data_IF_404875825658
#
_entry.id   IF_404875825658
#
_cell.length_a   1.000
_cell.length_b   1.000
_cell.length_c   1.000
_cell.angle_alpha   90.00
_cell.angle_beta   90.00
_cell.angle_gamma   90.00
#
_symmetry.space_group_name_H-M   'P 1'
#
loop_
_entity.id
_entity.type
_entity.pdbx_description
1 polymer ?
#
# COMPACT_ATOMS: atom_id res chain seq x y z
N UNK A 1 1.04 -19.08 4.63
CA UNK A 1 0.85 -20.17 3.63
C UNK A 1 0.88 -21.68 3.93
N UNK A 2 1.80 -22.34 3.75
CA UNK A 2 1.82 -24.07 4.36
C UNK A 2 1.36 -24.24 5.56
N UNK A 3 0.98 -23.83 6.43
CA UNK A 3 -0.47 -24.06 7.43
C UNK A 3 -1.73 -23.85 7.20
N UNK A 4 -2.25 -22.82 6.18
CA UNK A 4 -3.30 -22.21 5.77
C UNK A 4 -3.32 -23.76 4.51
N UNK A 5 -2.30 -24.02 3.47
CA UNK A 5 -2.57 -25.03 2.54
C UNK A 5 -2.93 -26.25 3.42
N UNK A 6 -2.61 -26.63 4.25
CA UNK A 6 -2.32 -27.77 5.16
C UNK A 6 -3.84 -28.30 6.19
N UNK A 7 -4.70 -26.69 6.25
CA UNK A 7 -5.91 -26.82 6.72
C UNK A 7 -7.00 -26.86 6.46
N UNK A 8 -7.12 -26.57 5.01
CA UNK A 8 -7.78 -26.16 3.86
C UNK A 8 -7.51 -27.04 2.86
N UNK A 9 -6.89 -28.34 3.01
CA UNK A 9 -6.71 -29.15 1.77
C UNK A 9 -6.41 -28.73 0.48
N UNK A 10 -6.13 -27.15 -0.07
CA UNK A 10 -5.86 -27.19 -1.13
C UNK A 10 -4.13 -27.03 -1.67
N UNK A 11 -3.69 -27.15 -2.77
CA UNK A 11 -2.44 -27.02 -3.54
C UNK A 11 -2.10 -25.78 -3.25
N UNK A 12 -0.82 -25.16 -2.37
CA UNK A 12 -0.57 -24.41 -2.04
C UNK A 12 -0.48 -22.76 -3.16
N UNK A 13 -0.15 -23.72 -4.39
CA UNK A 13 -0.67 -22.85 -5.56
C UNK A 13 -1.28 -21.82 -5.67
N UNK A 14 -2.81 -22.26 -5.29
CA UNK A 14 -4.27 -22.07 -5.07
C UNK A 14 -4.29 -20.72 -4.14
N UNK A 15 -3.40 -20.83 -2.52
CA UNK A 15 -3.31 -20.04 -1.79
C UNK A 15 -2.59 -19.11 -2.09
N UNK A 16 -1.54 -19.39 -2.99
CA UNK A 16 -0.05 -17.82 -3.44
C UNK A 16 -0.35 -17.39 -4.36
N UNK A 17 -1.45 -16.63 -4.72
CA UNK A 17 -2.07 -15.76 -6.07
C UNK A 17 -0.91 -14.50 -5.65
N UNK A 18 -0.29 -14.45 -6.58
CA UNK A 18 0.58 -13.08 -6.66
C UNK A 18 -0.63 -11.67 -6.43
N UNK A 19 -0.32 -10.88 -5.73
CA UNK A 19 -0.46 -9.07 -5.76
C UNK A 19 -1.44 -8.92 -4.36
N UNK A 20 -2.07 -8.00 -4.37
CA UNK A 20 -2.91 -7.62 -3.37
C UNK A 20 -3.99 -8.28 -2.56
N UNK A 21 -4.98 -9.24 -3.77
CA UNK A 21 -5.21 -10.55 -3.16
C UNK A 21 -4.58 -11.00 -1.94
N UNK A 22 -3.74 -10.96 -2.41
CA UNK A 22 -2.71 -12.34 -1.07
C UNK A 22 -3.00 -11.70 0.45
N UNK A 23 -2.24 -10.38 0.05
CA UNK A 23 -2.41 -9.54 1.52
C UNK A 23 -3.73 -9.09 2.61
N UNK A 24 -4.96 -8.89 1.74
CA UNK A 24 -5.64 -8.80 1.83
C UNK A 24 -7.00 -9.51 1.87
N UNK A 25 -6.99 -11.18 1.13
CA UNK A 25 -7.50 -12.23 1.31
C UNK A 25 -7.10 -13.62 2.59
N UNK A 26 -5.83 -13.99 1.89
CA UNK A 26 -5.42 -15.02 1.70
C UNK A 26 -4.75 -14.82 3.35
N UNK A 27 -4.12 -13.93 3.77
CA UNK A 27 -3.09 -13.53 4.65
C UNK A 27 -4.17 -13.49 6.03
N UNK A 28 -5.57 -12.61 6.18
CA UNK A 28 -6.25 -12.62 7.23
C UNK A 28 -7.16 -13.69 7.56
N UNK A 29 -7.20 -14.72 6.26
CA UNK A 29 -7.99 -16.03 6.48
C UNK A 29 -6.78 -16.62 7.76
N UNK A 30 -5.09 -16.58 7.07
CA UNK A 30 -4.59 -16.99 7.59
C UNK A 30 -4.17 -16.95 9.46
N UNK A 31 -4.43 -15.69 9.37
CA UNK A 31 -4.19 -15.12 10.89
C UNK A 31 -5.68 -15.73 11.87
N UNK A 32 -6.75 -15.89 11.58
CA UNK A 32 -7.86 -15.98 12.08
C UNK A 32 -7.47 -17.44 12.79
N UNK A 33 -6.85 -18.24 12.20
CA UNK A 33 -6.26 -19.65 12.34
C UNK A 33 -5.12 -19.43 13.43
N UNK A 34 -4.59 -18.87 14.18
CA UNK A 34 -3.47 -18.80 14.84
C UNK A 34 -3.75 -18.01 16.72
N UNK A 35 -3.90 -18.41 17.44
CA UNK A 35 -4.54 -17.97 18.59
C UNK A 35 -4.03 -16.31 18.77
N UNK A 36 -4.82 -16.00 19.48
CA UNK A 36 -5.13 -14.61 19.55
C UNK A 36 -5.21 -13.87 18.42
N UNK A 37 -5.91 -13.94 17.29
CA UNK A 37 -6.14 -13.30 15.57
C UNK A 37 -6.04 -12.00 16.04
N UNK A 38 -6.59 -11.14 16.93
CA UNK A 38 -6.69 -9.77 16.72
C UNK A 38 -5.94 -9.30 17.32
N UNK A 39 -5.00 -9.56 17.42
CA UNK A 39 -3.54 -8.97 18.11
C UNK A 39 -2.54 -9.12 16.91
N UNK A 40 -2.64 -10.18 16.30
CA UNK A 40 -1.64 -10.81 14.91
C UNK A 40 -2.65 -9.89 13.66
N UNK A 41 -3.56 -9.90 13.56
CA UNK A 41 -3.96 -8.97 12.33
C UNK A 41 -3.86 -7.12 12.60
N UNK A 42 -4.14 -6.59 13.73
CA UNK A 42 -3.42 -5.70 14.03
C UNK A 42 -1.98 -5.11 13.54
N UNK A 43 -1.19 -5.86 14.54
CA UNK A 43 0.09 -6.11 13.80
C UNK A 43 0.57 -5.84 12.04
N UNK A 44 0.09 -7.17 11.62
CA UNK A 44 0.16 -7.41 10.19
C UNK A 44 -0.18 -6.07 9.02
N UNK A 45 -1.25 -5.73 9.57
CA UNK A 45 -1.66 -4.52 8.86
C UNK A 45 -1.19 -3.25 8.81
N UNK A 46 -1.04 -3.19 10.43
CA UNK A 46 0.10 -1.84 11.04
C UNK A 46 1.81 -1.99 10.33
N UNK A 47 2.34 -3.35 9.66
CA UNK A 47 3.05 -3.23 9.27
C UNK A 47 3.25 -2.99 7.63
N UNK A 48 2.38 -3.39 7.02
CA UNK A 48 1.63 -2.74 5.95
C UNK A 48 1.12 -1.40 5.46
N UNK A 49 1.20 -0.90 6.67
CA UNK A 49 0.82 0.67 6.40
C UNK A 49 2.18 1.34 6.72
N UNK A 50 2.54 0.82 7.85
CA UNK A 50 4.32 1.51 7.74
C UNK A 50 5.31 0.90 6.21
N UNK A 51 5.11 0.18 5.72
CA UNK A 51 5.52 -0.03 4.84
C UNK A 51 5.27 0.72 3.55
N UNK A 52 3.94 1.01 3.45
CA UNK A 52 3.31 2.08 2.39
C UNK A 52 3.70 3.42 2.68
N UNK A 53 3.48 3.92 3.79
CA UNK A 53 4.04 5.08 4.29
C UNK A 53 5.29 5.53 3.81
N UNK A 54 6.02 4.60 4.61
CA UNK A 54 7.75 5.00 4.21
C UNK A 54 8.28 5.22 2.45
N UNK A 55 7.61 4.44 2.26
CA UNK A 55 7.51 4.41 0.47
C UNK A 55 7.02 5.61 -0.39
N UNK A 56 6.19 6.01 0.54
CA UNK A 56 5.19 7.71 0.11
C UNK A 56 5.83 8.97 0.55
N UNK A 57 6.60 8.59 1.69
CA UNK A 57 7.53 9.49 1.81
C UNK A 57 8.21 9.84 0.79
N UNK A 58 9.48 8.88 0.70
CA UNK A 58 10.25 8.46 -0.36
C UNK A 58 10.04 9.00 -1.57
N UNK A 59 8.89 8.66 -1.91
CA UNK A 59 8.36 9.21 -3.66
C UNK A 59 7.99 10.42 -3.48
N UNK A 60 7.56 11.51 -2.54
CA UNK A 60 7.29 12.76 -2.35
C UNK A 60 8.12 13.82 -2.12
N UNK A 61 9.62 13.04 -1.41
CA UNK A 61 11.22 13.77 -1.19
C UNK A 61 11.72 13.66 -2.72
N UNK A 62 11.57 12.89 -3.67
CA UNK A 62 12.44 12.33 -4.77
C UNK A 62 11.58 13.57 -6.16
N UNK A 63 10.22 13.42 -5.47
CA UNK A 63 9.72 14.45 -6.89
C UNK A 63 10.08 15.60 -6.60
N UNK A 64 9.68 16.05 -4.85
CA UNK A 64 10.23 17.75 -4.41
C UNK A 64 11.47 18.14 -4.39
N UNK A 65 12.75 16.86 -4.38
CA UNK A 65 13.51 17.63 -4.90
C UNK A 65 14.37 18.03 -6.39
N UNK A 66 14.01 16.67 -7.38
CA UNK A 66 13.66 17.22 -8.41
C UNK A 66 13.04 18.18 -8.91
N UNK A 67 11.71 18.83 -8.70
CA UNK A 67 11.23 19.99 -8.85
C UNK A 67 12.11 21.59 -8.46
N UNK A 68 12.53 21.31 -7.22
CA UNK A 68 13.35 22.30 -6.37
C UNK A 68 14.63 22.33 -7.78
N UNK A 69 15.33 21.45 -7.61
CA UNK A 69 16.80 21.31 -8.55
C UNK A 69 16.52 22.49 -9.99
N UNK A 70 15.61 21.87 -10.41
CA UNK A 70 14.96 22.74 -11.82
C UNK A 70 14.41 24.16 -11.36
N UNK A 71 14.01 24.34 -10.59
CA UNK A 71 13.84 25.84 -10.23
C UNK A 71 13.89 26.20 -8.73
N UNK A 72 15.26 26.60 -8.56
CA UNK A 72 16.21 27.18 -6.93
C UNK A 72 15.17 28.14 -6.12
N UNK A 73 14.30 28.70 -7.25
CA UNK A 73 13.43 30.07 -6.83
C UNK A 73 12.61 29.12 -5.38
N UNK A 74 12.35 28.07 -5.80
CA UNK A 74 10.93 27.34 -5.64
C UNK A 74 11.21 27.00 -3.64
N UNK A 75 12.83 26.87 -3.80
CA UNK A 75 13.75 26.61 -2.59
C UNK A 75 12.82 27.65 -1.36
N UNK A 76 12.46 28.84 -1.06
CA UNK A 76 11.94 29.14 0.09
C UNK A 76 10.67 29.29 0.17
N UNK A 77 9.96 28.15 -0.53
CA UNK A 77 8.46 28.00 -0.60
C UNK A 77 8.52 26.10 -0.86
N UNK A 78 9.32 25.69 0.05
CA UNK A 78 9.58 23.97 -0.41
C UNK A 78 8.18 23.47 0.19
N UNK A 79 7.53 23.65 1.17
CA UNK A 79 6.54 22.99 1.73
C UNK A 79 4.95 23.05 0.99
N UNK A 80 5.29 24.32 0.32
CA UNK A 80 3.76 24.45 -0.77
C UNK A 80 4.14 23.62 -1.75
N UNK A 81 5.31 23.27 -2.49
CA UNK A 81 5.55 22.42 -3.62
C UNK A 81 4.67 20.92 -3.33
N UNK A 82 5.24 20.66 -1.59
CA UNK A 82 5.14 19.51 -1.10
C UNK A 82 3.57 19.43 -1.69
N UNK A 83 2.72 20.58 -1.04
CA UNK A 83 1.01 20.46 -0.48
C UNK A 83 0.58 20.25 -1.83
N UNK A 84 1.57 20.97 -2.98
CA UNK A 84 0.96 20.65 -4.35
C UNK A 84 1.24 19.64 -4.99
N UNK A 85 2.28 18.55 -4.71
CA UNK A 85 2.29 17.85 -4.91
C UNK A 85 1.42 16.73 -4.34
N UNK A 86 1.21 16.53 -2.81
CA UNK A 86 -0.01 15.98 -2.42
C UNK A 86 -1.51 15.99 -2.85
N UNK A 87 -1.62 17.32 -3.08
CA UNK A 87 -3.07 17.89 -3.69
C UNK A 87 -3.28 16.91 -5.21
N UNK A 88 -2.21 16.99 -5.73
CA UNK A 88 -2.21 16.35 -7.28
C UNK A 88 -2.51 15.46 -7.43
N UNK A 89 -1.88 14.26 -6.35
CA UNK A 89 -1.91 12.80 -6.29
C UNK A 89 -3.33 12.55 -5.30
N UNK A 90 -3.82 13.13 -4.75
CA UNK A 90 -4.84 13.17 -3.86
C UNK A 90 -5.98 13.02 -5.22
N UNK A 91 -5.82 14.30 -5.95
CA UNK A 91 -6.93 14.32 -7.40
C UNK A 91 -6.73 13.07 -7.98
N UNK A 92 -5.82 12.29 -8.67
CA UNK A 92 -5.54 11.15 -9.26
C UNK A 92 -5.73 9.97 -8.55
N UNK A 93 -5.59 9.90 -6.99
CA UNK A 93 -6.09 9.04 -6.62
C UNK A 93 -7.61 8.74 -6.53
N UNK A 94 -8.34 9.81 -6.53
CA UNK A 94 -9.96 9.73 -6.53
C UNK A 94 -10.93 8.51 -6.98
N UNK A 95 -10.57 8.29 -8.39
CA UNK A 95 -10.44 7.58 -9.35
C UNK A 95 -10.55 6.44 -8.98
N UNK A 96 -9.48 6.13 -7.80
CA UNK A 96 -9.06 4.37 -7.45
C UNK A 96 -10.19 4.24 -6.19
N UNK A 97 -10.85 4.89 -5.82
CA UNK A 97 -11.82 4.79 -4.41
C UNK A 97 -12.94 4.50 -4.74
N UNK A 98 -13.41 4.64 -6.23
CA UNK A 98 -14.83 4.51 -6.51
C UNK A 98 -14.78 2.87 -6.95
N UNK A 99 -15.61 2.44 -6.86
CA UNK A 99 -16.47 1.13 -7.19
C UNK A 99 -15.37 -0.12 -8.29
N UNK A 100 -15.41 0.64 -9.13
CA UNK A 100 -14.16 0.28 -10.14
C UNK A 100 -12.80 0.54 -10.42
N UNK A 101 -12.37 0.64 -9.24
CA UNK A 101 -10.87 1.27 -9.06
C UNK A 101 -10.01 0.12 -8.82
N UNK A 102 -10.33 -0.84 -8.86
CA UNK A 102 -9.73 -2.33 -8.38
C UNK A 102 -8.86 -2.22 -10.23
N UNK A 103 -10.06 -2.15 -11.38
CA UNK A 103 -9.53 -2.32 -12.55
C UNK A 103 -8.43 -1.35 -13.13
N UNK A 104 -8.50 0.02 -12.38
CA UNK A 104 -7.78 1.19 -12.86
C UNK A 104 -6.39 0.73 -11.94
N UNK A 105 -6.53 0.26 -11.23
CA UNK A 105 -5.04 0.11 -10.19
C UNK A 105 -4.58 -1.78 -10.53
N UNK A 106 -5.29 -2.76 -11.58
CA UNK A 106 -5.00 -3.62 -12.39
C UNK A 106 -4.40 -3.24 -13.55
N UNK A 107 -4.71 -2.26 -14.38
CA UNK A 107 -4.52 -1.98 -15.48
C UNK A 107 -3.01 -1.48 -15.83
#
# INVERSE_FOLDING_TARGET
>A
LGFLAKQLDVPIENVATDGPGLAFVAYPEALLRIPIPQLWSVLFFFMVIILGLGSQFAGIEAVSVTILDKWPHLRKRQYLVQIGICLSCFILAIPMCFSGGIYIFTL
#
